data_IF_055987423195
#
_entry.id   IF_055987423195
#
_cell.length_a   1.000
_cell.length_b   1.000
_cell.length_c   1.000
_cell.angle_alpha   90.00
_cell.angle_beta   90.00
_cell.angle_gamma   90.00
#
_symmetry.space_group_name_H-M   'P 1'
#
loop_
_entity.id
_entity.type
_entity.pdbx_description
1 polymer ?
#
# COMPACT_ATOMS: atom_id res chain seq x y z
N UNK A 1 17.83 -18.52 19.13
CA UNK A 1 18.06 -17.35 18.66
C UNK A 1 17.08 -17.02 17.27
N UNK A 2 16.16 -16.22 17.83
CA UNK A 2 15.34 -15.64 16.35
C UNK A 2 15.91 -14.36 15.64
N UNK A 3 16.48 -14.70 14.40
CA UNK A 3 16.70 -13.19 13.50
C UNK A 3 15.72 -12.20 13.79
N UNK A 4 16.75 -11.15 12.92
CA UNK A 4 15.56 -9.65 13.08
C UNK A 4 14.69 -9.82 12.07
N UNK A 5 13.33 -9.74 12.03
CA UNK A 5 12.34 -9.57 10.85
C UNK A 5 12.81 -8.16 10.20
N UNK A 6 14.17 -7.68 10.10
CA UNK A 6 14.54 -6.27 9.61
C UNK A 6 14.67 -5.95 8.21
N UNK A 7 13.38 -6.48 7.64
CA UNK A 7 13.10 -5.96 6.30
C UNK A 7 12.18 -4.24 6.52
N UNK A 8 11.55 -4.64 7.12
CA UNK A 8 10.07 -3.65 6.57
C UNK A 8 9.98 -2.22 7.99
N UNK A 9 11.20 -2.53 8.60
CA UNK A 9 11.40 -1.46 9.64
C UNK A 9 11.86 -0.16 9.34
N UNK A 10 12.62 -0.44 8.37
CA UNK A 10 13.98 1.10 8.18
C UNK A 10 13.76 2.06 7.08
N UNK A 11 12.74 2.16 6.44
CA UNK A 11 12.54 3.10 5.64
C UNK A 11 11.16 4.07 5.47
N UNK A 12 11.50 5.27 5.01
CA UNK A 12 10.61 6.54 5.54
C UNK A 12 8.89 6.00 5.05
N UNK A 13 7.96 5.27 5.89
CA UNK A 13 6.48 5.33 5.59
C UNK A 13 5.60 6.48 6.03
N UNK A 14 6.42 7.76 6.43
CA UNK A 14 6.11 8.76 5.85
C UNK A 14 6.17 9.61 4.55
N UNK A 15 7.08 9.21 3.80
CA UNK A 15 7.05 9.87 2.71
C UNK A 15 6.93 8.61 1.68
N UNK A 16 6.89 7.53 1.88
CA UNK A 16 6.11 6.58 1.24
C UNK A 16 4.81 6.71 1.01
N UNK A 17 3.90 6.95 2.37
CA UNK A 17 2.32 6.83 2.75
C UNK A 17 2.08 8.28 1.98
N UNK A 18 2.55 9.14 2.19
CA UNK A 18 2.15 10.96 0.76
C UNK A 18 2.20 10.31 -0.68
N UNK A 19 3.61 9.89 -0.79
CA UNK A 19 3.79 9.39 -2.55
C UNK A 19 2.18 8.83 -3.23
N UNK A 20 2.34 7.81 -1.90
CA UNK A 20 1.55 6.92 -2.43
C UNK A 20 -0.10 7.30 -2.53
N UNK A 21 0.01 8.37 -1.25
CA UNK A 21 -1.83 9.64 -1.53
C UNK A 21 -1.90 10.04 -2.65
N UNK A 22 -0.39 10.89 -2.95
CA UNK A 22 -0.35 11.91 -4.05
C UNK A 22 -0.24 11.52 -5.57
N UNK A 23 0.07 9.67 -5.33
CA UNK A 23 0.16 9.71 -7.25
C UNK A 23 -1.38 8.82 -7.35
N UNK A 24 -2.61 8.71 -6.05
CA UNK A 24 -3.81 8.43 -6.61
C UNK A 24 -4.67 9.16 -7.57
N UNK A 25 -4.78 10.08 -7.06
CA UNK A 25 -5.50 10.99 -8.20
C UNK A 25 -5.05 10.84 -9.65
N UNK A 26 -3.62 10.68 -10.10
CA UNK A 26 -3.04 10.71 -10.93
C UNK A 26 -3.31 9.03 -12.00
N UNK A 27 -3.45 8.02 -11.14
CA UNK A 27 -3.50 6.84 -11.64
C UNK A 27 -5.19 7.09 -12.21
N UNK A 28 -5.87 7.53 -11.13
CA UNK A 28 -7.21 7.87 -11.28
C UNK A 28 -8.01 8.37 -12.61
N UNK A 29 -7.10 10.02 -12.56
CA UNK A 29 -7.69 11.00 -13.79
C UNK A 29 -6.71 10.11 -15.06
N UNK A 30 -6.54 9.43 -14.85
CA UNK A 30 -5.37 8.34 -16.54
C UNK A 30 -6.07 7.22 -16.67
N UNK A 31 -7.46 6.66 -16.03
CA UNK A 31 -7.57 5.17 -16.15
C UNK A 31 -7.04 4.61 -15.71
N UNK A 32 -5.78 4.12 -14.91
CA UNK A 32 -4.90 3.12 -15.02
C UNK A 32 -5.95 1.89 -14.83
N UNK A 33 -5.43 1.03 -15.27
CA UNK A 33 -6.25 -0.65 -15.15
C UNK A 33 -5.45 -1.17 -13.60
N UNK A 34 -6.23 -1.53 -12.57
CA UNK A 34 -6.47 -1.72 -11.56
C UNK A 34 -4.80 -2.94 -11.48
N UNK A 35 -4.61 -3.92 -12.38
CA UNK A 35 -2.88 -4.78 -12.48
C UNK A 35 -2.41 -3.43 -12.95
N UNK A 36 -2.23 -2.20 -13.26
CA UNK A 36 -1.20 -2.15 -13.69
C UNK A 36 -0.23 -0.72 -12.61
N UNK A 37 -1.66 -0.15 -11.79
CA UNK A 37 -1.47 0.92 -11.03
C UNK A 37 0.04 1.22 -10.19
N UNK A 38 0.51 -0.78 -9.32
CA UNK A 38 1.75 -0.92 -8.83
C UNK A 38 2.30 -0.33 -9.52
N UNK A 39 2.53 -0.61 -11.08
CA UNK A 39 3.25 -0.10 -11.83
C UNK A 39 3.65 1.53 -11.96
N UNK A 40 2.42 1.97 -12.35
CA UNK A 40 2.46 3.49 -13.00
C UNK A 40 2.98 3.75 -11.39
N UNK A 41 2.65 3.84 -9.99
CA UNK A 41 2.57 4.16 -8.65
C UNK A 41 4.31 4.18 -8.83
N UNK A 42 5.45 3.46 -9.35
CA UNK A 42 6.72 3.15 -8.90
C UNK A 42 7.25 3.85 -9.92
N UNK A 43 6.43 4.08 -11.22
CA UNK A 43 7.47 4.84 -12.03
C UNK A 43 6.88 6.49 -11.54
N UNK A 44 6.22 6.89 -11.01
CA UNK A 44 5.61 8.29 -10.70
C UNK A 44 6.57 8.19 -9.55
N UNK A 45 6.82 7.75 -8.83
CA UNK A 45 7.76 7.22 -7.36
C UNK A 45 9.18 7.42 -7.90
N UNK A 46 9.43 6.91 -8.95
CA UNK A 46 10.79 7.31 -9.68
C UNK A 46 11.29 8.46 -10.16
N UNK A 47 10.43 9.62 -10.70
CA UNK A 47 10.10 10.98 -11.11
C UNK A 47 11.11 11.65 -9.78
N UNK A 48 10.39 11.02 -8.12
CA UNK A 48 10.19 11.92 -7.39
C UNK A 48 11.62 11.91 -6.58
N UNK A 49 12.27 11.02 -7.09
CA UNK A 49 13.77 10.88 -6.74
C UNK A 49 13.58 9.53 -4.88
N UNK A 50 12.98 9.52 -4.78
CA UNK A 50 12.67 8.47 -4.04
C UNK A 50 13.69 7.11 -3.81
N UNK A 51 13.90 6.35 -2.96
CA UNK A 51 15.05 5.26 -3.03
C UNK A 51 14.38 4.40 -3.77
N UNK A 52 14.93 2.93 -3.96
CA UNK A 52 14.86 1.77 -4.37
C UNK A 52 13.99 1.00 -3.32
N UNK A 53 14.49 1.26 -2.02
CA UNK A 53 13.52 0.45 -0.88
C UNK A 53 12.12 1.28 -0.86
N UNK A 54 12.13 2.42 -1.24
CA UNK A 54 10.73 2.93 -0.84
C UNK A 54 9.77 3.04 -1.92
N UNK A 55 10.50 2.79 -3.25
CA UNK A 55 9.72 2.45 -4.41
C UNK A 55 9.12 0.81 -4.16
N UNK A 56 10.06 -0.01 -4.01
CA UNK A 56 9.28 -1.42 -3.54
C UNK A 56 8.86 -1.48 -2.31
N UNK A 57 8.69 -0.96 -1.10
CA UNK A 57 7.86 -0.40 -0.14
C UNK A 57 6.32 0.34 -0.84
N UNK A 58 6.51 1.01 -1.83
CA UNK A 58 5.05 1.93 -2.45
C UNK A 58 4.23 0.85 -3.50
N UNK A 59 5.21 0.14 -3.97
CA UNK A 59 4.13 -0.96 -4.71
C UNK A 59 3.75 -1.97 -4.37
N UNK A 60 4.13 -2.13 -2.89
CA UNK A 60 3.18 -3.37 -2.35
C UNK A 60 2.05 -2.71 -1.96
N UNK A 61 1.69 -1.41 -1.72
CA UNK A 61 0.94 -0.84 -1.39
C UNK A 61 -0.61 -1.05 -2.60
N UNK A 62 -0.35 -1.27 -3.62
CA UNK A 62 -1.06 -1.27 -4.87
C UNK A 62 -1.20 -2.55 -5.40
N UNK A 63 -0.10 -3.23 -4.70
CA UNK A 63 -0.45 -4.77 -5.44
C UNK A 63 -1.32 -5.65 -5.17
N UNK A 64 -1.85 -6.28 -5.84
CA UNK A 64 -2.88 -7.22 -6.60
C UNK A 64 -2.91 -8.33 -4.97
N UNK A 65 -1.66 -8.65 -4.50
CA UNK A 65 -0.98 -9.73 -4.16
C UNK A 65 -0.21 -9.77 -2.84
N UNK A 66 -0.19 -8.62 -2.56
CA UNK A 66 0.88 -8.19 -1.09
C UNK A 66 0.47 -6.63 -0.75
N UNK A 67 -0.83 -6.26 -0.87
CA UNK A 67 -1.09 -5.06 -0.14
C UNK A 67 -1.72 -5.14 1.04
N UNK A 68 -1.68 -3.41 1.94
CA UNK A 68 -2.32 -4.17 3.18
C UNK A 68 -4.64 -4.59 2.59
N UNK A 69 -4.53 -5.46 2.94
CA UNK A 69 -6.42 -5.84 2.67
C UNK A 69 -6.64 -6.66 4.04
N UNK A 70 -7.85 -5.26 4.12
CA UNK A 70 -8.55 -5.60 5.25
C UNK A 70 -9.06 -6.57 5.32
N UNK A 71 -9.42 -7.38 7.03
CA UNK A 71 -10.03 -8.63 6.91
C UNK A 71 -11.77 -8.21 7.00
N UNK A 72 -12.25 -8.51 5.96
CA UNK A 72 -14.04 -8.42 5.60
C UNK A 72 -14.39 -7.90 4.57
N UNK A 73 -15.85 -7.73 4.39
CA UNK A 73 -16.45 -7.23 3.44
C UNK A 73 -16.75 -5.73 3.41
N UNK A 74 -17.36 -5.29 4.67
CA UNK A 74 -17.51 -4.41 4.84
C UNK A 74 -16.57 -2.90 5.42
N UNK A 75 -17.37 -1.87 5.69
CA UNK A 75 -16.25 -0.74 6.47
C UNK A 75 -15.89 -1.48 7.81
N UNK A 76 -15.85 -2.07 9.03
CA UNK A 76 -15.62 -2.76 10.26
C UNK A 76 -14.74 -3.85 9.68
N UNK A 77 -13.33 -3.46 9.46
CA UNK A 77 -12.11 -4.93 9.46
C UNK A 77 -11.99 -5.10 10.93
N UNK A 78 -11.60 -6.28 11.41
CA UNK A 78 -11.38 -6.81 12.76
C UNK A 78 -9.82 -7.12 12.28
N UNK A 79 -9.33 -6.54 11.40
CA UNK A 79 -7.83 -7.65 10.83
C UNK A 79 -7.14 -6.93 9.84
N UNK A 80 -5.88 -7.58 9.47
CA UNK A 80 -5.78 -7.64 7.72
C UNK A 80 -5.47 -9.17 7.68
N UNK A 81 -6.01 -9.21 5.96
CA UNK A 81 -5.13 -10.46 5.25
C UNK A 81 -4.50 -10.27 5.04
N UNK A 82 -3.61 -9.65 4.44
CA UNK A 82 -2.55 -9.31 4.48
C UNK A 82 -1.89 -7.62 4.89
N UNK A 83 -0.37 -7.42 5.31
CA UNK A 83 0.18 -6.27 5.66
C UNK A 83 -0.16 -6.29 7.12
N UNK A 84 0.10 -6.81 8.04
CA UNK A 84 -0.14 -6.96 9.18
C UNK A 84 0.70 -6.23 10.13
N UNK A 85 2.11 -6.74 9.68
CA UNK A 85 3.34 -6.01 10.04
C UNK A 85 3.87 -4.73 9.21
N UNK A 86 3.06 -3.93 8.12
CA UNK A 86 3.70 -3.22 7.41
C UNK A 86 2.50 -1.99 8.52
N UNK A 87 1.56 -2.36 8.25
CA UNK A 87 0.41 -1.74 9.06
C UNK A 87 1.30 -1.00 10.65
N UNK A 88 1.37 -2.49 11.49
CA UNK A 88 2.62 -2.12 13.08
C UNK A 88 3.45 -0.68 12.36
N UNK A 89 4.62 -0.96 11.61
CA UNK A 89 5.50 -0.13 11.24
C UNK A 89 5.21 1.07 10.71
N UNK A 90 4.15 1.11 10.26
CA UNK A 90 3.59 2.34 10.05
C UNK A 90 2.97 3.26 11.15
N UNK A 91 2.26 2.51 12.22
CA UNK A 91 2.04 3.55 13.15
C UNK A 91 2.64 3.37 14.03
N UNK A 92 4.11 2.36 14.48
CA UNK A 92 5.48 3.02 15.14
C UNK A 92 5.79 3.97 14.16
N UNK A 93 5.73 3.77 13.09
CA UNK A 93 6.45 5.29 12.25
C UNK A 93 5.69 6.63 12.29
N UNK A 94 4.72 6.43 13.14
CA UNK A 94 3.39 7.70 13.05
C UNK A 94 2.72 8.22 12.07
N UNK A 95 2.92 7.19 11.17
CA UNK A 95 1.78 6.93 9.85
C UNK A 95 0.25 6.79 10.19
N UNK A 96 -0.51 7.80 9.70
CA UNK A 96 -1.96 7.47 10.05
C UNK A 96 -2.77 7.56 9.02
N UNK A 97 -2.23 7.54 7.81
CA UNK A 97 -3.18 7.64 6.40
C UNK A 97 -2.47 7.12 5.69
N UNK A 98 -2.99 6.22 4.53
CA UNK A 98 -2.24 4.97 3.85
C UNK A 98 -3.46 4.29 2.94
N UNK A 99 -2.58 3.98 1.62
CA UNK A 99 -3.67 3.43 0.88
C UNK A 99 -4.04 1.90 1.36
N UNK A 100 -5.10 1.69 1.58
CA UNK A 100 -5.51 -0.03 1.63
C UNK A 100 -6.27 -0.43 0.42
N UNK A 101 -6.03 -1.63 0.27
CA UNK A 101 -6.79 -2.00 -0.90
C UNK A 101 -8.00 -3.27 -1.04
N UNK A 102 -8.81 -2.68 -1.71
CA UNK A 102 -10.14 -4.14 -1.10
C UNK A 102 -10.35 -4.01 -2.86
N UNK A 103 -10.45 -5.49 -2.98
CA UNK A 103 -11.25 -6.50 -4.33
C UNK A 103 -12.60 -6.86 -3.92
N UNK A 104 -13.34 -6.47 -4.81
CA UNK A 104 -14.68 -6.93 -4.59
C UNK A 104 -15.10 -7.79 -6.41
N UNK A 105 -15.48 -9.05 -5.92
CA UNK A 105 -16.21 -9.59 -7.46
C UNK A 105 -17.25 -8.92 -7.47
N UNK A 106 -17.07 -9.00 -9.08
CA UNK A 106 -18.30 -8.16 -9.77
C UNK A 106 -19.52 -8.17 -9.18
N UNK A 107 -20.40 -9.26 -8.70
CA UNK A 107 -20.89 -9.81 -8.51
C UNK A 107 -21.67 -10.06 -6.72
N UNK A 108 -20.63 -9.32 -5.93
CA UNK A 108 -20.55 -9.23 -4.68
C UNK A 108 -20.91 -7.85 -4.50
N UNK A 109 -22.05 -7.97 -4.05
CA UNK A 109 -22.45 -6.41 -3.44
C UNK A 109 -21.62 -5.52 -2.70
N UNK A 110 -21.48 -4.25 -2.94
CA UNK A 110 -20.89 -3.82 -2.01
C UNK A 110 -21.40 -3.62 -0.43
N UNK A 111 -20.54 -4.18 0.85
CA UNK A 111 -20.90 -4.37 1.73
C UNK A 111 -20.85 -2.54 2.93
#
# INVERSE_FOLDING_TARGET
>A
MGGPAAGHHFGDWHRGSLVALDALPSAQHERVKAEDVAAYVGEYAAGLGISTWEREALGTLYSLGNSIQPSGDGYISNGFIDGQHRVQAMLDAGVRRTVVLRYFWPDSPPG
#
